data_IF_282774664033
#
_entry.id   IF_282774664033
#
_cell.length_a   1.000
_cell.length_b   1.000
_cell.length_c   1.000
_cell.angle_alpha   90.00
_cell.angle_beta   90.00
_cell.angle_gamma   90.00
#
_symmetry.space_group_name_H-M   'P 1'
#
loop_
_entity.id
_entity.type
_entity.pdbx_description
1 polymer ?
#
# COMPACT_ATOMS: atom_id res chain seq x y z
N UNK A 1 5.08 -2.26 -33.83
CA UNK A 1 6.20 -2.74 -32.25
C UNK A 1 5.60 -2.41 -31.29
N UNK A 2 4.79 -3.01 -30.78
CA UNK A 2 4.00 -2.39 -29.52
C UNK A 2 4.69 -2.10 -28.53
N UNK A 3 4.44 -0.69 -27.79
CA UNK A 3 5.95 -0.31 -26.56
C UNK A 3 5.17 -0.60 -25.36
N UNK A 4 6.53 -1.73 -25.12
CA UNK A 4 6.30 -2.16 -23.45
C UNK A 4 6.10 -1.42 -22.45
N UNK A 5 4.71 -1.64 -21.59
CA UNK A 5 4.55 -1.30 -20.66
C UNK A 5 5.30 -1.34 -19.53
N UNK A 6 6.36 -0.50 -19.47
CA UNK A 6 6.77 -0.32 -17.81
C UNK A 6 5.76 0.38 -17.15
N UNK A 7 5.77 -0.43 -15.82
CA UNK A 7 4.64 0.23 -14.60
C UNK A 7 5.20 1.75 -14.63
N UNK A 8 4.21 2.71 -14.70
CA UNK A 8 4.97 3.51 -14.72
C UNK A 8 5.14 4.15 -13.35
N UNK A 9 5.91 5.30 -13.48
CA UNK A 9 6.88 5.56 -11.89
C UNK A 9 6.43 5.91 -10.79
N UNK A 10 4.65 5.85 -11.09
CA UNK A 10 4.07 6.65 -9.89
C UNK A 10 4.09 4.83 -9.22
N UNK A 11 3.39 3.96 -9.87
CA UNK A 11 2.89 2.62 -8.92
C UNK A 11 3.69 2.17 -8.13
N UNK A 12 5.16 2.06 -8.36
CA UNK A 12 6.16 1.63 -8.01
C UNK A 12 6.48 2.22 -6.44
N UNK A 13 6.34 3.40 -6.11
CA UNK A 13 6.39 4.48 -5.64
C UNK A 13 5.38 4.37 -4.59
N UNK A 14 4.50 4.03 -4.61
CA UNK A 14 3.19 3.97 -4.13
C UNK A 14 2.98 2.82 -3.66
N UNK A 15 3.36 1.20 -4.35
CA UNK A 15 3.49 0.30 -3.54
C UNK A 15 4.58 -0.16 -1.82
N UNK A 16 6.18 0.74 -2.66
CA UNK A 16 6.74 0.87 -1.13
C UNK A 16 6.65 1.56 -0.60
N UNK A 17 6.04 2.88 -0.40
CA UNK A 17 5.51 3.30 0.47
C UNK A 17 4.31 2.96 1.43
N UNK A 18 3.37 2.00 0.34
CA UNK A 18 2.40 1.81 1.45
C UNK A 18 2.75 0.16 2.29
N UNK A 19 4.01 -0.28 1.86
CA UNK A 19 4.47 -1.57 2.59
C UNK A 19 4.89 -0.81 3.77
N UNK A 20 5.81 0.25 3.77
CA UNK A 20 6.49 0.71 4.58
C UNK A 20 5.15 1.57 6.02
N UNK A 21 4.51 2.08 5.30
CA UNK A 21 3.60 2.18 6.27
C UNK A 21 2.35 1.18 7.02
N UNK A 22 2.47 0.05 6.25
CA UNK A 22 1.69 -1.45 6.67
C UNK A 22 2.43 -1.47 8.25
N UNK A 23 4.72 -2.02 8.11
CA UNK A 23 5.35 -2.16 8.73
C UNK A 23 4.97 -1.34 10.13
N UNK A 24 5.35 -0.28 9.82
CA UNK A 24 4.56 1.02 11.16
C UNK A 24 4.23 0.80 11.67
N UNK A 25 2.73 0.26 11.29
CA UNK A 25 1.66 0.12 12.19
C UNK A 25 1.66 -1.15 12.79
N UNK A 26 2.04 -2.00 12.18
CA UNK A 26 2.15 -3.57 12.63
C UNK A 26 3.21 -3.49 13.92
N UNK A 27 4.50 -2.86 13.89
CA UNK A 27 4.94 -2.22 14.86
C UNK A 27 4.73 -1.29 15.90
N UNK A 28 3.80 -0.14 16.03
CA UNK A 28 2.98 0.06 16.71
C UNK A 28 2.24 -0.53 17.33
N UNK A 29 1.06 -1.71 16.85
CA UNK A 29 0.79 -2.87 17.56
C UNK A 29 0.93 -3.45 18.22
N UNK A 30 2.46 -4.04 17.84
CA UNK A 30 3.04 -5.43 18.60
C UNK A 30 4.00 -4.66 19.70
N UNK A 31 4.21 -3.23 19.55
CA UNK A 31 4.83 -2.31 20.88
C UNK A 31 4.23 -3.11 22.34
N UNK A 32 2.65 -3.17 22.29
CA UNK A 32 1.55 -3.08 23.52
C UNK A 32 1.94 -2.10 24.79
N UNK A 33 2.46 -0.72 24.60
CA UNK A 33 2.63 0.14 25.09
C UNK A 33 1.36 0.76 25.52
N UNK A 34 1.71 1.07 26.92
CA UNK A 34 0.00 1.74 27.51
C UNK A 34 -0.02 3.19 26.95
N UNK A 35 0.41 3.96 26.53
CA UNK A 35 0.47 5.06 25.58
C UNK A 35 0.06 5.35 24.03
N UNK A 36 -0.06 4.30 23.51
CA UNK A 36 -0.41 3.91 22.31
C UNK A 36 -1.60 3.86 22.19
N UNK A 37 -2.41 5.10 21.00
CA UNK A 37 -3.50 5.34 20.38
C UNK A 37 -3.73 3.73 19.15
N UNK A 38 -4.40 2.94 20.02
CA UNK A 38 -4.41 1.82 19.55
C UNK A 38 -6.09 1.88 18.20
N UNK A 39 -6.71 2.77 18.23
CA UNK A 39 -7.44 3.01 17.07
C UNK A 39 -6.67 3.81 15.84
N UNK A 40 -6.17 4.55 16.54
CA UNK A 40 -5.02 5.39 15.65
C UNK A 40 -4.01 4.20 14.59
N UNK A 41 -3.24 3.33 15.17
CA UNK A 41 -2.83 2.41 14.61
C UNK A 41 -3.55 1.25 13.91
N UNK A 42 -4.76 0.79 14.07
CA UNK A 42 -5.49 -0.13 13.80
C UNK A 42 -6.21 0.95 12.41
N UNK A 43 -6.58 2.19 12.40
CA UNK A 43 -6.87 2.94 11.17
C UNK A 43 -5.79 3.26 10.46
N UNK A 44 -4.49 3.24 10.95
CA UNK A 44 -3.31 3.70 10.35
C UNK A 44 -2.86 1.84 9.24
N UNK A 45 -3.12 1.09 9.87
CA UNK A 45 -2.84 -0.20 9.08
C UNK A 45 -4.11 -0.54 7.90
N UNK A 46 -5.59 -0.49 8.68
CA UNK A 46 -6.36 -0.50 7.17
C UNK A 46 -5.68 0.41 6.32
N UNK A 47 -5.43 1.26 6.53
CA UNK A 47 -5.41 2.56 5.05
C UNK A 47 -4.00 1.83 4.58
N UNK A 48 -3.01 1.42 4.94
CA UNK A 48 -2.36 0.48 4.47
C UNK A 48 -2.19 -0.57 3.40
N UNK A 49 -3.18 -1.48 4.07
CA UNK A 49 -3.40 -2.35 3.29
C UNK A 49 -4.77 -2.03 2.26
N UNK A 50 -5.40 -0.84 2.70
CA UNK A 50 -6.10 -0.87 1.33
C UNK A 50 -5.10 -0.25 0.03
N UNK A 51 -4.85 0.70 0.15
CA UNK A 51 -3.76 1.06 -0.64
C UNK A 51 -2.56 -0.20 -1.43
N UNK A 52 -2.44 -0.79 -0.36
CA UNK A 52 -1.49 -2.49 -1.38
C UNK A 52 -2.71 -3.18 -1.83
N UNK A 53 -3.93 -3.07 -1.77
CA UNK A 53 -4.94 -4.07 -2.46
C UNK A 53 -5.01 -2.97 -3.76
N UNK A 54 -5.46 -1.77 -3.89
CA UNK A 54 -5.52 -1.06 -4.66
C UNK A 54 -4.32 -0.54 -5.55
N UNK A 55 -3.10 -0.39 -5.23
CA UNK A 55 -2.00 -0.30 -6.07
C UNK A 55 -1.46 -2.17 -6.88
N UNK A 56 -1.81 -3.19 -6.18
CA UNK A 56 -1.92 -4.43 -6.79
C UNK A 56 -2.63 -4.66 -7.71
N UNK A 57 -4.16 -3.93 -7.72
CA UNK A 57 -5.22 -4.31 -9.37
C UNK A 57 -4.33 -3.14 -10.09
N UNK A 58 -3.28 -4.21 -11.22
CA UNK A 58 -3.21 -3.48 -12.59
C UNK A 58 -4.44 -2.74 -13.11
N UNK A 59 -4.06 -1.28 -13.46
CA UNK A 59 -5.26 -1.50 -14.48
C UNK A 59 -6.01 -2.34 -15.64
N UNK A 60 -6.54 -2.61 -15.79
CA UNK A 60 -6.88 -3.19 -17.04
C UNK A 60 -6.94 -2.26 -18.08
N UNK A 61 -6.29 -1.91 -18.62
CA UNK A 61 -6.32 -0.61 -19.69
C UNK A 61 -4.83 -0.94 -20.79
N UNK A 62 -5.23 -1.86 -21.41
CA UNK A 62 -4.24 -1.91 -22.64
C UNK A 62 -5.04 -3.61 -23.12
N UNK A 63 -6.04 -3.68 -23.49
CA UNK A 63 -7.24 -4.37 -24.73
C UNK A 63 -8.01 -3.95 -25.02
N UNK A 64 -7.65 -3.03 -26.71
CA UNK A 64 -8.65 -2.77 -27.72
C UNK A 64 -8.30 -3.81 -28.58
N UNK A 65 -9.17 -4.20 -29.31
CA UNK A 65 -9.22 -5.13 -30.21
C UNK A 65 -8.72 -4.41 -31.42
#
# INVERSE_FOLDING_TARGET
MSPSSAASPKFWATVTRAEAAKARAEKRLAAMAPEIDWDRAAVSLQRALIRLQVARKRPVSAVNP
#
